data_IF_906885761847
#
_entry.id   IF_906885761847
#
_cell.length_a   1.000
_cell.length_b   1.000
_cell.length_c   1.000
_cell.angle_alpha   90.00
_cell.angle_beta   90.00
_cell.angle_gamma   90.00
#
_symmetry.space_group_name_H-M   'P 1'
#
loop_
_entity.id
_entity.type
_entity.pdbx_description
1 polymer ?
#
# COMPACT_ATOMS: atom_id res chain seq x y z
N UNK A 1 38.67 60.80 -0.38
CA UNK A 1 37.80 59.76 -1.19
C UNK A 1 38.40 58.24 -0.23
N UNK A 2 38.24 57.87 0.00
CA UNK A 2 37.83 56.52 0.99
C UNK A 2 37.34 55.80 0.68
N UNK A 3 37.47 54.48 -0.13
CA UNK A 3 36.86 53.70 -1.01
C UNK A 3 36.87 52.76 -0.02
N UNK A 4 35.78 51.95 0.94
CA UNK A 4 35.46 51.19 1.20
C UNK A 4 35.69 49.79 -0.26
N UNK A 5 36.30 49.20 0.31
CA UNK A 5 36.09 47.65 -0.77
C UNK A 5 35.33 46.59 0.34
N UNK A 6 34.02 46.29 -0.20
CA UNK A 6 33.17 45.44 0.14
C UNK A 6 33.45 44.40 -0.22
N UNK A 7 34.58 43.55 0.29
CA UNK A 7 34.50 41.83 -0.23
C UNK A 7 32.94 41.02 0.45
N UNK A 8 31.99 41.02 -1.01
CA UNK A 8 31.34 40.32 -0.94
C UNK A 8 31.65 38.79 -0.58
N UNK A 9 31.31 38.51 0.22
CA UNK A 9 31.34 36.51 0.84
C UNK A 9 30.50 36.20 0.24
N UNK A 10 30.66 35.14 -0.90
CA UNK A 10 29.81 34.70 -1.72
C UNK A 10 29.97 33.31 -0.65
N UNK A 11 28.35 33.46 -0.11
CA UNK A 11 27.93 32.41 1.06
C UNK A 11 27.06 30.93 -0.20
N UNK A 12 28.92 30.59 -0.71
CA UNK A 12 28.43 29.05 -1.37
C UNK A 12 28.25 28.04 0.11
N UNK A 13 27.37 28.11 0.53
CA UNK A 13 27.29 27.43 1.38
C UNK A 13 26.29 25.80 0.64
N UNK A 14 27.36 24.96 0.39
CA UNK A 14 26.61 24.14 -0.42
C UNK A 14 25.64 22.77 0.78
N UNK A 15 24.28 22.84 0.14
CA UNK A 15 23.56 22.17 1.12
C UNK A 15 23.52 20.73 1.29
N UNK A 16 23.91 20.16 2.37
CA UNK A 16 23.95 18.94 2.43
C UNK A 16 24.25 18.26 3.86
N UNK A 17 25.13 17.18 4.27
CA UNK A 17 25.04 16.90 6.00
C UNK A 17 26.34 15.71 5.96
N UNK A 18 26.65 15.69 7.44
CA UNK A 18 27.70 15.36 7.81
C UNK A 18 27.47 14.13 7.98
N UNK A 19 28.39 12.83 7.99
CA UNK A 19 28.01 11.49 8.70
C UNK A 19 27.34 11.46 10.27
N UNK A 20 28.74 12.24 11.65
CA UNK A 20 27.84 12.57 12.53
C UNK A 20 26.78 13.11 12.69
N UNK A 21 26.17 13.89 11.53
CA UNK A 21 24.76 14.70 12.15
C UNK A 21 24.01 13.37 11.69
N UNK A 22 24.19 12.47 11.19
CA UNK A 22 23.40 11.45 10.52
C UNK A 22 23.43 10.27 11.36
N UNK A 23 24.22 10.45 12.06
CA UNK A 23 24.71 9.34 13.25
C UNK A 23 23.71 10.32 14.34
N UNK A 24 24.02 11.11 15.01
CA UNK A 24 22.76 12.00 16.01
C UNK A 24 21.64 11.47 15.59
N UNK A 25 21.16 11.74 14.30
CA UNK A 25 19.72 12.10 14.28
C UNK A 25 19.40 10.21 13.97
N UNK A 26 19.76 9.49 13.79
CA UNK A 26 19.61 8.43 13.78
C UNK A 26 19.00 7.45 15.19
N UNK A 27 20.19 8.14 16.39
CA UNK A 27 20.20 7.41 17.87
C UNK A 27 18.58 8.64 18.51
N UNK A 28 18.41 9.63 17.73
CA UNK A 28 16.69 10.71 17.75
C UNK A 28 15.47 9.79 17.34
N UNK A 29 16.14 9.49 16.12
CA UNK A 29 14.95 8.65 15.17
C UNK A 29 14.86 7.42 16.28
N UNK A 30 15.48 6.25 16.56
CA UNK A 30 14.98 5.13 17.08
C UNK A 30 14.58 5.18 18.53
N UNK A 31 14.82 5.99 18.92
CA UNK A 31 14.05 7.14 20.14
C UNK A 31 12.21 6.94 20.10
N UNK A 32 12.40 8.09 19.08
CA UNK A 32 11.62 9.08 18.83
C UNK A 32 10.55 8.53 18.15
N UNK A 33 10.73 7.95 17.10
CA UNK A 33 10.17 7.43 15.81
C UNK A 33 10.19 6.15 15.11
N UNK A 34 10.98 5.55 15.62
CA UNK A 34 10.53 4.28 15.43
C UNK A 34 9.42 3.16 15.81
N UNK A 35 9.18 3.74 17.01
CA UNK A 35 7.89 3.02 17.27
C UNK A 35 6.60 2.98 16.19
N UNK A 36 6.34 3.86 15.92
CA UNK A 36 5.73 4.29 14.64
C UNK A 36 5.98 3.57 13.09
N UNK A 37 7.55 4.42 12.64
CA UNK A 37 8.12 4.44 11.89
C UNK A 37 8.83 3.09 11.55
N UNK A 38 9.08 2.61 12.59
CA UNK A 38 10.39 1.10 12.55
C UNK A 38 11.85 1.58 11.81
N UNK A 39 12.61 1.01 12.51
CA UNK A 39 13.87 0.78 12.57
C UNK A 39 14.64 0.90 11.26
N UNK A 40 13.84 0.13 10.30
CA UNK A 40 13.94 -0.33 9.00
C UNK A 40 13.57 0.88 7.76
N UNK A 41 13.02 1.67 8.65
CA UNK A 41 11.82 2.87 7.70
C UNK A 41 10.48 2.85 7.20
N UNK A 42 10.04 1.49 7.14
CA UNK A 42 8.85 0.64 6.05
C UNK A 42 7.80 1.28 7.05
N UNK A 43 7.68 2.34 8.04
CA UNK A 43 6.20 2.74 8.50
C UNK A 43 5.63 1.36 9.33
N UNK A 44 4.50 1.39 9.89
CA UNK A 44 3.45 0.63 10.25
C UNK A 44 2.50 1.28 10.12
N UNK A 45 0.62 0.32 10.33
CA UNK A 45 -0.32 0.96 10.52
C UNK A 45 -0.90 2.46 9.73
N UNK A 46 -0.53 3.38 10.19
CA UNK A 46 -0.88 5.06 9.54
C UNK A 46 0.39 5.75 9.87
N UNK A 47 1.34 5.37 10.26
CA UNK A 47 3.11 6.19 9.74
C UNK A 47 3.22 5.48 8.49
N UNK A 48 3.91 6.47 7.87
CA UNK A 48 4.48 6.31 6.57
C UNK A 48 5.30 6.06 6.43
N UNK A 49 5.96 5.21 5.53
CA UNK A 49 7.34 4.74 4.82
C UNK A 49 8.35 6.05 4.63
N UNK A 50 9.67 5.83 5.47
CA UNK A 50 10.67 7.05 5.44
C UNK A 50 11.50 7.01 4.50
N UNK A 51 11.95 6.25 3.97
CA UNK A 51 12.67 5.69 2.80
C UNK A 51 12.30 5.08 1.84
N UNK A 52 13.06 5.40 0.31
CA UNK A 52 12.43 4.74 -0.50
C UNK A 52 11.83 4.83 -1.33
N UNK A 53 11.23 4.75 -2.32
CA UNK A 53 10.52 5.56 -3.56
C UNK A 53 9.14 6.20 -3.19
N UNK A 54 8.50 5.64 -2.14
CA UNK A 54 7.03 6.63 -1.81
C UNK A 54 7.98 7.87 -0.47
N UNK A 55 8.94 7.93 -0.05
CA UNK A 55 9.60 9.18 0.09
C UNK A 55 9.88 9.84 -0.91
N UNK A 56 10.71 9.74 -1.58
CA UNK A 56 11.10 10.41 -3.09
C UNK A 56 9.79 10.94 -3.64
N UNK A 57 8.94 10.14 -4.08
CA UNK A 57 7.55 11.02 -4.49
C UNK A 57 6.63 11.76 -4.11
N UNK A 58 6.85 12.12 -2.76
CA UNK A 58 6.46 13.18 -1.81
C UNK A 58 7.48 14.14 -1.55
N UNK A 59 8.93 14.27 -1.48
CA UNK A 59 9.82 15.03 -1.04
C UNK A 59 10.95 15.03 -1.78
N UNK A 60 11.23 14.47 -3.38
CA UNK A 60 12.28 14.47 -3.77
C UNK A 60 12.53 16.14 -4.33
N UNK A 61 11.36 16.58 -4.98
CA UNK A 61 11.29 18.01 -5.48
C UNK A 61 11.33 18.85 -4.44
N UNK A 62 11.13 18.50 -2.81
CA UNK A 62 11.41 19.60 -1.92
C UNK A 62 12.65 19.53 -1.52
N UNK A 63 13.10 20.81 -0.76
CA UNK A 63 14.16 20.99 0.23
C UNK A 63 13.95 20.19 1.58
N UNK A 64 15.39 19.97 2.09
CA UNK A 64 15.71 19.30 3.24
C UNK A 64 14.81 20.46 4.66
N UNK A 65 14.70 21.80 4.60
CA UNK A 65 14.09 22.78 5.33
C UNK A 65 12.43 22.51 5.19
N UNK A 66 12.10 22.59 4.06
CA UNK A 66 10.27 21.44 3.96
C UNK A 66 10.35 20.36 4.62
N UNK A 67 11.05 19.33 4.68
CA UNK A 67 11.26 18.33 5.52
C UNK A 67 11.10 18.59 6.99
N UNK A 68 11.80 19.48 7.31
CA UNK A 68 11.88 19.85 8.51
C UNK A 68 11.14 20.42 9.43
N UNK A 69 10.47 21.16 8.47
CA UNK A 69 8.78 22.17 8.78
C UNK A 69 8.07 21.05 9.49
N UNK A 70 7.99 20.10 8.01
CA UNK A 70 6.89 19.13 8.10
C UNK A 70 6.84 18.24 9.33
N UNK A 71 8.27 17.69 9.52
CA UNK A 71 8.59 16.80 10.71
C UNK A 71 8.13 17.33 11.65
N UNK A 72 8.84 18.62 12.24
CA UNK A 72 8.48 19.29 13.53
C UNK A 72 6.83 20.30 13.65
N UNK A 73 6.14 20.12 12.58
CA UNK A 73 4.93 20.08 12.76
C UNK A 73 3.92 19.24 13.28
N UNK A 74 3.98 18.22 12.57
CA UNK A 74 3.44 16.55 12.80
C UNK A 74 4.37 15.76 13.74
N UNK A 75 5.30 15.65 14.39
CA UNK A 75 5.59 14.32 15.00
C UNK A 75 6.52 15.44 16.23
N UNK A 76 6.79 14.59 17.48
CA UNK A 76 6.06 13.16 17.59
C UNK A 76 4.39 13.21 17.55
N UNK A 77 3.80 12.52 17.05
CA UNK A 77 2.12 12.55 17.19
C UNK A 77 1.41 12.77 18.38
N UNK A 78 1.68 12.45 19.63
CA UNK A 78 1.62 12.27 21.18
C UNK A 78 1.56 13.89 20.99
N UNK A 79 2.86 14.74 20.41
CA UNK A 79 3.17 15.85 21.55
C UNK A 79 3.73 16.49 20.03
N UNK A 80 3.38 17.16 18.95
CA UNK A 80 4.17 17.93 17.69
C UNK A 80 5.13 18.91 18.30
N UNK A 81 6.00 18.60 17.89
CA UNK A 81 7.52 20.42 17.88
C UNK A 81 8.10 20.28 19.29
N UNK A 82 7.87 18.57 19.75
CA UNK A 82 8.47 18.95 21.39
C UNK A 82 9.99 18.61 21.07
N UNK A 83 10.51 18.00 20.41
CA UNK A 83 12.13 18.25 19.95
C UNK A 83 13.15 19.13 19.67
N UNK A 84 13.93 19.61 19.63
CA UNK A 84 14.82 20.55 19.55
C UNK A 84 14.83 20.49 18.09
N UNK A 85 15.14 22.03 17.85
CA UNK A 85 15.41 22.39 16.07
C UNK A 85 16.65 21.47 15.71
N UNK A 86 17.52 21.31 16.59
CA UNK A 86 19.03 20.45 16.57
C UNK A 86 18.75 18.94 16.41
N UNK A 87 17.59 18.92 16.93
CA UNK A 87 17.47 17.15 16.76
C UNK A 87 16.50 16.52 15.82
N UNK A 88 15.33 17.63 15.17
CA UNK A 88 14.89 17.91 13.72
C UNK A 88 15.85 18.04 12.87
N UNK A 89 16.81 18.64 12.82
CA UNK A 89 18.01 18.82 11.58
C UNK A 89 18.45 17.20 11.50
N UNK A 90 19.01 16.75 12.67
CA UNK A 90 19.83 16.00 12.69
C UNK A 90 18.95 14.74 12.20
N UNK A 91 17.69 14.40 12.57
CA UNK A 91 16.70 13.52 11.88
C UNK A 91 16.63 13.72 10.53
N UNK A 92 16.72 14.86 9.84
CA UNK A 92 16.42 15.47 8.55
C UNK A 92 17.64 14.52 8.13
N UNK A 93 19.26 14.54 8.41
CA UNK A 93 19.98 14.83 7.66
C UNK A 93 20.26 12.36 7.92
N UNK A 94 19.64 12.55 8.72
CA UNK A 94 19.29 10.70 8.62
C UNK A 94 18.27 10.19 8.07
N UNK A 95 17.32 10.85 7.55
CA UNK A 95 16.73 10.39 6.21
C UNK A 95 17.15 10.81 5.18
N UNK A 96 17.78 11.53 4.63
CA UNK A 96 18.33 11.79 3.38
C UNK A 96 19.29 10.58 3.41
N UNK A 97 20.41 10.58 4.12
CA UNK A 97 21.30 9.38 4.15
C UNK A 97 20.68 7.78 4.07
N UNK A 98 19.30 7.82 4.87
CA UNK A 98 18.66 6.65 4.21
C UNK A 98 17.89 6.56 2.54
N UNK A 99 17.85 7.64 2.06
CA UNK A 99 17.30 8.34 0.63
C UNK A 99 18.03 7.92 -0.50
N UNK A 100 19.05 8.06 -0.34
CA UNK A 100 20.33 7.91 -1.15
C UNK A 100 21.27 9.58 -1.34
N UNK A 101 21.07 10.74 -0.45
CA UNK A 101 21.81 11.80 -0.77
C UNK A 101 23.09 10.99 0.07
N UNK A 102 24.62 11.60 -0.51
CA UNK A 102 25.34 11.01 0.24
C UNK A 102 26.08 12.12 1.26
N UNK A 103 26.98 12.05 2.29
CA UNK A 103 27.29 12.96 3.07
C UNK A 103 28.42 13.80 2.18
N UNK A 104 27.88 15.26 2.14
CA UNK A 104 28.92 15.86 1.88
C UNK A 104 29.97 16.37 2.85
N UNK A 105 30.15 16.62 4.09
CA UNK A 105 30.66 16.74 4.83
C UNK A 105 30.14 18.52 5.58
N UNK A 106 29.45 18.90 4.68
CA UNK A 106 29.02 20.25 5.21
C UNK A 106 27.48 19.89 6.02
N UNK A 107 27.77 20.64 7.26
CA UNK A 107 26.56 20.52 8.43
C UNK A 107 25.26 20.70 7.73
N UNK A 108 23.69 20.22 7.80
CA UNK A 108 22.57 20.47 7.39
C UNK A 108 22.21 21.42 8.12
N UNK A 109 21.57 22.90 7.62
CA UNK A 109 21.18 24.12 8.18
C UNK A 109 19.32 23.59 8.36
N UNK A 110 19.18 24.06 8.87
CA UNK A 110 17.00 24.27 8.69
C UNK A 110 16.94 25.36 7.63
N UNK A 111 17.63 25.92 6.80
CA UNK A 111 17.61 27.02 5.67
C UNK A 111 18.00 26.03 4.35
N UNK A 112 18.21 25.13 4.64
CA UNK A 112 18.83 24.39 3.30
C UNK A 112 17.65 24.10 2.38
N UNK A 113 18.15 25.08 0.81
CA UNK A 113 16.97 25.38 0.08
C UNK A 113 17.17 24.19 -1.30
N UNK A 114 18.21 23.62 -1.44
CA UNK A 114 18.37 23.17 -2.00
C UNK A 114 17.72 21.65 -2.24
N UNK A 115 16.96 21.21 -3.41
CA UNK A 115 15.89 20.19 -3.32
C UNK A 115 16.58 18.80 -3.23
N UNK A 116 15.64 17.91 -2.55
CA UNK A 116 16.84 16.16 -2.58
C UNK A 116 16.82 15.93 -3.29
N UNK A 117 15.98 15.60 -4.68
CA UNK A 117 16.67 15.11 -5.87
C UNK A 117 17.78 15.92 -6.35
N UNK A 118 18.00 16.95 -6.42
CA UNK A 118 19.53 17.64 -6.86
C UNK A 118 20.85 16.86 -5.98
N UNK A 119 20.36 16.97 -4.67
CA UNK A 119 21.37 16.78 -3.36
C UNK A 119 21.71 15.16 -3.75
N UNK A 120 20.96 14.32 -4.53
CA UNK A 120 20.87 12.69 -4.97
C UNK A 120 22.02 12.86 -6.30
N UNK A 121 21.35 13.64 -7.11
CA UNK A 121 22.10 14.04 -8.29
C UNK A 121 23.51 14.22 -8.31
N UNK A 122 23.67 15.17 -7.18
CA UNK A 122 25.27 15.77 -6.76
C UNK A 122 26.20 14.15 -7.00
N UNK A 123 26.02 13.10 -6.60
CA UNK A 123 26.65 11.77 -6.94
C UNK A 123 27.39 11.43 -8.66
N UNK A 124 26.40 11.95 -9.62
CA UNK A 124 26.77 11.74 -10.92
C UNK A 124 27.99 12.32 -11.15
N UNK A 125 28.78 13.51 -10.50
CA UNK A 125 29.66 13.75 -11.15
C UNK A 125 30.84 14.30 -11.07
N UNK A 126 30.82 12.79 -9.67
CA UNK A 126 32.22 12.43 -9.21
C UNK A 126 32.35 11.01 -9.41
N UNK A 127 33.03 10.44 -10.42
CA UNK A 127 33.66 8.73 -10.56
C UNK A 127 32.53 7.85 -11.10
N UNK A 128 32.37 8.07 -12.80
CA UNK A 128 32.42 7.14 -13.59
C UNK A 128 33.64 5.99 -13.78
N UNK A 129 33.47 5.01 -13.50
CA UNK A 129 34.16 3.99 -13.72
C UNK A 129 33.86 2.63 -12.94
N UNK A 130 32.95 1.40 -13.67
CA UNK A 130 33.11 0.43 -12.83
C UNK A 130 32.54 0.10 -11.84
N UNK A 131 31.25 -0.60 -11.85
CA UNK A 131 30.27 -1.27 -11.00
C UNK A 131 29.09 -1.85 -11.03
N UNK A 132 28.82 -2.02 -12.47
CA UNK A 132 27.32 -2.47 -13.24
C UNK A 132 26.84 -4.40 -13.04
N UNK A 133 27.89 -4.64 -12.60
CA UNK A 133 27.59 -6.15 -12.39
C UNK A 133 27.33 -7.06 -11.23
N UNK A 134 27.56 -6.63 -9.88
CA UNK A 134 27.70 -7.10 -8.95
C UNK A 134 25.98 -6.80 -7.85
N UNK A 135 25.80 -5.57 -8.21
CA UNK A 135 24.64 -5.70 -7.40
C UNK A 135 23.21 -6.12 -7.87
N UNK A 136 23.50 -7.17 -8.53
CA UNK A 136 22.00 -7.79 -9.49
C UNK A 136 21.89 -9.12 -8.39
N UNK A 137 22.31 -9.24 -7.57
CA UNK A 137 22.16 -10.79 -6.72
C UNK A 137 21.83 -10.81 -5.09
N UNK A 138 21.24 -9.12 -4.64
CA UNK A 138 20.42 -9.33 -3.12
C UNK A 138 19.44 -8.50 -3.55
N UNK A 139 18.64 -8.28 -4.28
CA UNK A 139 17.44 -7.84 -4.75
C UNK A 139 16.62 -9.42 -4.15
N UNK A 140 15.50 -9.02 -3.07
CA UNK A 140 14.28 -10.10 -3.40
C UNK A 140 13.85 -10.00 -4.37
N UNK A 141 13.50 -11.05 -4.74
CA UNK A 141 12.43 -10.98 -6.29
C UNK A 141 11.20 -10.35 -6.05
N UNK A 142 11.40 -9.23 -7.62
CA UNK A 142 10.30 -8.59 -6.87
C UNK A 142 9.03 -9.33 -7.72
N UNK A 143 8.59 -9.82 -7.05
CA UNK A 143 7.32 -10.56 -7.34
C UNK A 143 6.44 -9.85 -8.70
N UNK A 144 6.30 -10.98 -9.61
CA UNK A 144 6.28 -10.67 -10.70
C UNK A 144 4.79 -10.26 -11.12
N UNK A 145 4.33 -8.62 -10.62
CA UNK A 145 2.99 -8.58 -10.98
C UNK A 145 3.18 -6.60 -11.08
N UNK A 146 4.15 -6.02 -11.47
CA UNK A 146 4.15 -4.84 -12.35
C UNK A 146 4.08 -4.36 -13.69
N UNK A 147 4.15 -4.88 -13.96
CA UNK A 147 4.24 -5.19 -16.25
C UNK A 147 3.48 -6.40 -16.46
N UNK A 148 3.20 -7.14 -15.97
CA UNK A 148 2.54 -8.41 -16.72
C UNK A 148 1.00 -7.83 -17.29
N UNK A 149 0.52 -8.01 -18.65
CA UNK A 149 -0.77 -7.43 -19.37
C UNK A 149 -1.85 -8.19 -18.43
N UNK A 150 -2.44 -7.33 -17.78
CA UNK A 150 -3.82 -7.56 -17.40
C UNK A 150 -5.23 -7.90 -18.23
N UNK A 151 -5.76 -9.35 -17.27
CA UNK A 151 -6.40 -10.45 -17.96
C UNK A 151 -6.43 -11.85 -17.03
N UNK A 152 -6.93 -12.64 -17.62
CA UNK A 152 -7.44 -13.77 -17.02
C UNK A 152 -6.02 -14.49 -17.40
N UNK A 153 -5.52 -15.45 -16.22
CA UNK A 153 -3.96 -15.71 -16.15
C UNK A 153 -4.16 -17.46 -16.21
N UNK A 154 -5.40 -17.86 -15.39
CA UNK A 154 -5.37 -19.29 -15.26
C UNK A 154 -6.67 -19.55 -15.76
N UNK A 155 -7.01 -20.03 -16.81
CA UNK A 155 -8.57 -20.17 -16.92
C UNK A 155 -8.91 -21.92 -16.57
N UNK A 156 -10.31 -21.83 -15.80
CA UNK A 156 -10.69 -22.81 -15.43
C UNK A 156 -12.19 -22.71 -15.30
N UNK A 157 -13.23 -23.85 -14.67
CA UNK A 157 -14.57 -23.19 -15.02
C UNK A 157 -14.87 -23.96 -13.61
N UNK A 158 -15.93 -23.23 -12.33
CA UNK A 158 -16.65 -23.60 -11.65
C UNK A 158 -17.50 -24.57 -11.48
N UNK A 159 -17.70 -26.06 -11.67
CA UNK A 159 -18.69 -26.74 -12.32
C UNK A 159 -20.04 -26.38 -11.12
N UNK A 160 -21.28 -26.09 -11.75
CA UNK A 160 -22.87 -26.06 -11.03
C UNK A 160 -22.55 -24.82 -10.41
N UNK A 161 -22.17 -23.83 -10.59
CA UNK A 161 -22.20 -22.37 -9.99
C UNK A 161 -23.91 -22.16 -9.83
N UNK A 162 -24.10 -21.46 -8.76
CA UNK A 162 -25.32 -21.26 -7.78
C UNK A 162 -25.22 -19.83 -8.30
N UNK A 163 -26.18 -18.89 -8.72
CA UNK A 163 -26.53 -17.46 -8.06
C UNK A 163 -26.70 -17.44 -6.83
N UNK A 164 -26.24 -16.24 -6.40
CA UNK A 164 -26.11 -15.71 -4.76
C UNK A 164 -27.55 -14.90 -4.95
N UNK A 165 -28.39 -14.64 -4.35
CA UNK A 165 -29.72 -14.33 -4.06
C UNK A 165 -29.41 -13.18 -2.76
N UNK A 166 -30.02 -12.26 -3.11
CA UNK A 166 -30.43 -11.34 -1.93
C UNK A 166 -30.71 -11.81 -0.55
N UNK A 167 -31.61 -13.01 -1.15
CA UNK A 167 -31.91 -13.57 0.28
C UNK A 167 -30.61 -14.42 0.70
N UNK A 168 -30.15 -15.27 0.27
CA UNK A 168 -28.69 -15.85 0.65
C UNK A 168 -27.75 -14.73 1.18
N UNK A 169 -27.52 -13.48 1.16
CA UNK A 169 -27.10 -12.62 1.79
C UNK A 169 -27.44 -11.92 2.85
N UNK A 170 -28.98 -11.84 2.95
CA UNK A 170 -29.74 -11.77 4.36
C UNK A 170 -29.50 -12.82 5.33
N UNK A 171 -29.61 -14.50 4.92
CA UNK A 171 -29.89 -15.26 5.95
C UNK A 171 -28.77 -16.53 4.85
N UNK A 172 -27.23 -16.47 5.36
CA UNK A 172 -26.00 -17.29 4.81
C UNK A 172 -26.66 -18.27 5.10
N UNK A 173 -26.26 -19.62 4.14
CA UNK A 173 -26.42 -20.66 4.60
C UNK A 173 -24.88 -20.93 5.49
N UNK A 174 -25.23 -21.90 6.45
CA UNK A 174 -24.14 -22.10 7.35
C UNK A 174 -22.65 -22.71 7.10
N UNK A 175 -22.70 -23.44 6.19
CA UNK A 175 -21.41 -24.20 5.27
C UNK A 175 -21.06 -22.56 3.96
N UNK A 176 -21.30 -21.67 4.12
CA UNK A 176 -20.63 -20.76 3.21
C UNK A 176 -20.64 -19.25 4.00
N UNK A 177 -19.43 -18.71 3.41
CA UNK A 177 -19.08 -17.36 4.04
C UNK A 177 -18.97 -16.40 2.97
N UNK A 178 -20.40 -15.70 2.74
CA UNK A 178 -20.96 -14.73 1.39
C UNK A 178 -20.19 -13.26 1.51
N UNK A 179 -19.59 -12.86 2.70
CA UNK A 179 -19.62 -11.48 2.42
C UNK A 179 -18.55 -11.08 4.21
N UNK A 180 -17.39 -10.03 4.04
CA UNK A 180 -16.60 -9.78 5.37
C UNK A 180 -17.52 -9.71 6.46
N UNK A 181 -16.82 -10.73 7.21
CA UNK A 181 -17.68 -10.51 8.64
C UNK A 181 -18.81 -11.43 8.84
N UNK A 182 -19.27 -11.98 7.83
CA UNK A 182 -20.14 -13.18 7.61
C UNK A 182 -21.70 -12.94 7.41
N UNK A 183 -22.16 -11.81 8.07
CA UNK A 183 -23.14 -11.59 7.96
C UNK A 183 -23.10 -9.99 7.65
N UNK A 184 -24.50 -8.96 7.37
CA UNK A 184 -24.66 -7.94 7.07
C UNK A 184 -24.59 -6.90 8.85
N UNK A 185 -24.44 -7.79 9.90
CA UNK A 185 -24.35 -7.20 11.55
C UNK A 185 -22.53 -7.32 11.88
N UNK A 186 -22.07 -7.83 10.70
CA UNK A 186 -20.78 -8.41 10.41
C UNK A 186 -20.34 -8.74 11.74
N UNK A 187 -21.12 -9.88 12.49
CA UNK A 187 -20.32 -10.54 13.69
C UNK A 187 -18.86 -11.43 13.54
N UNK A 188 -18.85 -11.40 12.42
CA UNK A 188 -17.61 -12.62 12.32
C UNK A 188 -17.70 -13.93 12.82
N UNK A 189 -19.29 -14.44 13.17
CA UNK A 189 -19.54 -15.77 13.61
C UNK A 189 -19.81 -16.88 13.05
N UNK A 190 -19.03 -17.98 12.93
CA UNK A 190 -20.34 -19.06 12.05
C UNK A 190 -20.48 -20.08 13.36
N UNK A 191 -22.02 -20.80 12.70
CA UNK A 191 -22.40 -21.56 13.82
C UNK A 191 -22.35 -22.77 13.63
N UNK A 192 -21.30 -22.89 12.42
CA UNK A 192 -20.35 -24.52 12.58
C UNK A 192 -19.69 -24.88 13.89
N UNK A 193 -20.06 -26.14 14.35
CA UNK A 193 -19.54 -26.30 15.60
C UNK A 193 -18.92 -27.92 15.38
N UNK A 194 -18.60 -28.49 14.34
CA UNK A 194 -17.68 -29.70 14.04
C UNK A 194 -16.29 -29.44 15.15
N UNK A 195 -15.59 -28.11 14.59
CA UNK A 195 -14.35 -28.06 15.12
C UNK A 195 -14.99 -27.15 17.13
N UNK A 196 -14.62 -27.39 18.18
CA UNK A 196 -15.17 -27.19 19.28
C UNK A 196 -13.89 -27.03 20.56
N UNK A 197 -14.18 -26.81 21.41
CA UNK A 197 -13.76 -27.00 23.01
C UNK A 197 -12.67 -28.40 23.09
N UNK A 198 -13.21 -29.46 22.55
CA UNK A 198 -12.93 -30.71 23.08
C UNK A 198 -11.87 -31.48 22.25
N UNK A 199 -11.92 -30.98 20.78
CA UNK A 199 -11.08 -31.38 19.44
C UNK A 199 -10.50 -30.07 19.10
N UNK A 200 -9.93 -29.09 19.24
CA UNK A 200 -9.28 -28.13 17.93
C UNK A 200 -7.87 -28.76 18.47
N UNK A 201 -7.07 -28.96 19.48
CA UNK A 201 -6.13 -29.49 19.47
C UNK A 201 -5.27 -30.74 18.42
N UNK A 202 -7.11 -31.33 17.87
CA UNK A 202 -6.33 -32.52 17.08
C UNK A 202 -6.34 -31.57 15.49
N UNK A 203 -6.32 -30.39 15.56
CA UNK A 203 -6.61 -29.68 13.81
C UNK A 203 -5.11 -30.20 13.39
N UNK A 204 -5.50 -30.02 12.51
CA UNK A 204 -4.42 -30.83 11.23
C UNK A 204 -3.97 -29.53 10.04
N UNK A 205 -2.94 -28.92 9.59
CA UNK A 205 -2.91 -28.72 8.43
C UNK A 205 -3.60 -29.14 7.05
N UNK A 206 -4.77 -28.57 6.27
CA UNK A 206 -5.38 -29.68 5.46
C UNK A 206 -4.75 -29.40 4.32
N UNK A 207 -4.32 -27.93 3.75
CA UNK A 207 -3.59 -27.27 2.47
C UNK A 207 -3.10 -26.29 2.76
N UNK A 208 -2.10 -25.40 1.95
CA UNK A 208 -1.79 -24.34 2.12
C UNK A 208 -1.99 -24.03 0.46
N UNK A 209 -2.40 -22.70 0.42
CA UNK A 209 -1.89 -21.78 -0.74
C UNK A 209 -1.23 -20.60 -0.51
N UNK A 210 -0.04 -20.43 -1.27
CA UNK A 210 0.94 -18.74 -1.66
C UNK A 210 0.25 -18.20 -2.19
N UNK A 211 -0.25 -17.06 -1.33
CA UNK A 211 -0.29 -15.96 -1.65
C UNK A 211 0.58 -15.08 -2.78
N UNK A 212 0.37 -13.83 -3.57
CA UNK A 212 1.50 -13.07 -4.11
C UNK A 212 2.21 -12.46 -3.72
N UNK A 213 3.49 -12.58 -3.75
CA UNK A 213 4.80 -11.61 -3.19
C UNK A 213 4.41 -9.86 -3.87
N UNK A 214 5.23 -8.75 -2.78
CA UNK A 214 5.42 -7.89 -3.24
C UNK A 214 4.43 -6.73 -2.50
N UNK A 215 4.08 -7.18 -1.02
CA UNK A 215 3.27 -6.26 -0.01
C UNK A 215 2.62 -7.27 0.55
N UNK A 216 1.41 -6.32 1.58
CA UNK A 216 0.68 -6.58 2.53
C UNK A 216 -0.20 -7.62 1.69
N UNK A 217 -0.54 -8.24 2.24
CA UNK A 217 -1.76 -9.46 2.08
C UNK A 217 -2.92 -9.11 3.19
N UNK A 218 -4.38 -8.85 3.66
CA UNK A 218 -4.98 -8.72 4.17
C UNK A 218 -6.34 -8.64 3.95
N UNK A 219 -6.22 -10.25 3.19
CA UNK A 219 -7.80 -10.72 2.35
C UNK A 219 -8.50 -10.85 3.72
N UNK A 220 -9.98 -10.88 3.33
CA UNK A 220 -11.11 -11.62 4.20
C UNK A 220 -11.82 -12.54 2.71
N UNK A 221 -11.46 -13.64 2.56
CA UNK A 221 -11.97 -14.63 1.67
C UNK A 221 -13.66 -14.94 1.80
N UNK A 222 -13.99 -14.82 0.41
CA UNK A 222 -15.61 -15.72 0.39
C UNK A 222 -15.48 -16.71 0.41
N UNK A 223 -16.57 -17.21 0.67
CA UNK A 223 -16.84 -18.86 0.69
C UNK A 223 -18.14 -19.12 0.14
N UNK A 224 -18.35 -19.79 -1.18
CA UNK A 224 -19.83 -20.32 -1.46
C UNK A 224 -19.70 -21.66 -2.28
N UNK A 225 -20.34 -22.23 -2.06
CA UNK A 225 -20.66 -23.88 -2.89
C UNK A 225 -19.44 -25.03 -2.83
N UNK A 226 -18.15 -24.48 -1.66
CA UNK A 226 -17.27 -25.29 -1.76
C UNK A 226 -15.82 -24.47 -2.27
N UNK A 227 -16.14 -23.13 -2.87
CA UNK A 227 -15.35 -22.20 -3.69
C UNK A 227 -14.93 -21.13 -2.86
N UNK A 228 -13.13 -21.14 -2.54
CA UNK A 228 -12.71 -20.15 -1.89
C UNK A 228 -12.49 -18.98 -2.79
N UNK A 229 -13.16 -18.18 -2.97
CA UNK A 229 -12.77 -16.45 -3.79
C UNK A 229 -11.72 -15.40 -2.78
N UNK A 230 -10.64 -15.19 -3.23
CA UNK A 230 -9.32 -14.96 -2.68
C UNK A 230 -8.87 -13.87 -3.55
N UNK A 231 -8.59 -12.71 -2.80
CA UNK A 231 -7.83 -11.85 -3.02
C UNK A 231 -6.07 -11.69 -2.81
N UNK A 232 -5.71 -11.46 -4.06
CA UNK A 232 -3.94 -10.98 -3.62
C UNK A 232 -3.42 -9.78 -3.88
N UNK A 233 -2.06 -9.43 -2.97
CA UNK A 233 -1.53 -8.05 -3.48
C UNK A 233 -1.67 -8.12 -4.77
N UNK A 234 -1.73 -6.75 -5.84
CA UNK A 234 -1.26 -6.22 -7.04
C UNK A 234 -2.32 -6.67 -7.80
N UNK A 235 -3.72 -6.65 -7.22
CA UNK A 235 -5.11 -6.49 -7.67
C UNK A 235 -5.15 -7.86 -8.40
N UNK A 236 -5.26 -9.23 -7.73
CA UNK A 236 -5.28 -10.44 -8.33
C UNK A 236 -6.42 -10.66 -7.84
N UNK A 237 -7.09 -11.76 -8.39
CA UNK A 237 -8.36 -12.34 -7.31
C UNK A 237 -8.51 -13.87 -7.97
N UNK A 238 -8.74 -14.89 -7.52
CA UNK A 238 -8.36 -15.95 -7.20
C UNK A 238 -9.80 -17.07 -6.82
N UNK A 239 -10.17 -17.82 -7.51
CA UNK A 239 -10.97 -18.80 -7.21
C UNK A 239 -10.17 -20.41 -6.95
N UNK A 240 -10.55 -20.91 -5.59
CA UNK A 240 -9.71 -22.19 -5.39
C UNK A 240 -10.67 -22.82 -4.90
N UNK A 241 -10.65 -24.36 -4.72
CA UNK A 241 -11.35 -25.39 -4.28
C UNK A 241 -10.71 -25.25 -2.95
N UNK A 242 -11.89 -25.53 -2.29
CA UNK A 242 -11.99 -24.86 -0.93
C UNK A 242 -11.59 -26.54 0.02
N UNK A 243 -11.56 -27.75 -0.83
CA UNK A 243 -11.33 -28.89 0.13
C UNK A 243 -9.78 -29.18 -0.25
N UNK A 244 -9.47 -28.99 -1.47
CA UNK A 244 -8.23 -29.20 -2.15
C UNK A 244 -7.28 -28.04 -1.97
N UNK A 245 -7.02 -26.67 -2.18
CA UNK A 245 -6.32 -25.68 -2.22
C UNK A 245 -6.49 -25.67 -3.87
N UNK A 246 -6.57 -26.40 -5.06
CA UNK A 246 -6.65 -26.41 -6.64
C UNK A 246 -6.94 -25.01 -6.80
N UNK A 247 -6.04 -23.98 -7.62
CA UNK A 247 -6.34 -22.75 -8.66
C UNK A 247 -7.05 -23.37 -9.39
N UNK A 248 -8.70 -22.89 -9.26
CA UNK A 248 -9.71 -22.72 -10.39
C UNK A 248 -9.30 -21.56 -11.86
N UNK A 249 -9.64 -20.84 -11.65
CA UNK A 249 -9.00 -19.56 -11.87
C UNK A 249 -8.36 -18.28 -11.41
N UNK A 250 -7.85 -17.58 -12.17
CA UNK A 250 -6.71 -16.46 -11.63
C UNK A 250 -7.45 -15.18 -12.68
N UNK A 251 -7.45 -13.79 -11.94
CA UNK A 251 -7.57 -12.95 -12.90
C UNK A 251 -6.53 -11.66 -12.09
N UNK A 252 -5.88 -10.99 -13.28
CA UNK A 252 -5.11 -10.42 -12.77
C UNK A 252 -5.34 -8.57 -13.39
N UNK A 253 -5.49 -7.62 -12.54
CA UNK A 253 -5.91 -6.27 -13.02
C UNK A 253 -4.33 -5.10 -13.41
N UNK A 254 -3.33 -5.63 -12.77
CA UNK A 254 -2.18 -5.33 -12.53
C UNK A 254 -2.40 -3.46 -11.49
N UNK A 255 -1.48 -2.92 -11.63
CA UNK A 255 -1.64 -1.89 -10.89
C UNK A 255 -0.73 -0.46 -11.58
N UNK A 256 -2.07 0.42 -12.45
CA UNK A 256 -2.11 1.73 -13.39
C UNK A 256 -1.03 2.54 -13.02
N UNK A 257 -0.82 2.86 -11.79
CA UNK A 257 0.60 3.96 -11.53
C UNK A 257 1.12 3.53 -10.23
N UNK A 258 2.52 3.91 -10.27
CA UNK A 258 3.51 3.96 -9.15
C UNK A 258 3.14 4.24 -7.79
N UNK A 259 3.11 4.02 -6.56
CA UNK A 259 2.90 4.25 -5.12
C UNK A 259 1.38 3.94 -4.64
N UNK A 260 0.53 3.26 -5.56
CA UNK A 260 -0.50 2.53 -4.83
C UNK A 260 0.04 1.13 -3.72
N UNK A 261 -1.28 1.09 -2.99
CA UNK A 261 -0.16 -0.17 -2.07
C UNK A 261 -0.56 -1.38 -2.60
N UNK A 262 -1.66 -1.60 -3.79
CA UNK A 262 -1.78 -3.38 -4.10
C UNK A 262 -2.72 -4.00 -2.89
N UNK A 263 -2.88 -3.28 -1.87
CA UNK A 263 -3.15 -4.49 -0.75
C UNK A 263 -4.96 -3.88 -1.36
N UNK A 264 -5.22 -5.66 -1.02
CA UNK A 264 -7.01 -5.32 -1.05
C UNK A 264 -7.45 -6.43 0.39
N UNK A 265 -8.68 -5.91 0.75
CA UNK A 265 -9.05 -6.65 2.32
C UNK A 265 -10.34 -7.68 1.39
N UNK A 266 -11.24 -6.99 0.49
CA UNK A 266 -12.24 -7.82 0.25
C UNK A 266 -13.01 -7.95 -1.04
N UNK A 267 -13.75 -8.73 -1.02
CA UNK A 267 -14.59 -8.83 -2.07
C UNK A 267 -15.95 -9.29 -2.14
N UNK A 268 -16.75 -8.61 -3.20
CA UNK A 268 -18.00 -9.18 -3.08
C UNK A 268 -19.06 -10.11 -4.07
N UNK A 269 -19.77 -10.78 -3.46
CA UNK A 269 -20.16 -12.10 -4.76
C UNK A 269 -21.90 -11.67 -4.52
N UNK A 270 -22.70 -11.46 -5.71
CA UNK A 270 -23.97 -11.32 -5.89
C UNK A 270 -24.17 -11.75 -7.51
N UNK A 271 -25.50 -12.43 -7.40
CA UNK A 271 -25.76 -13.73 -8.91
C UNK A 271 -24.42 -14.20 -9.47
N UNK A 272 -24.06 -14.17 -10.33
CA UNK A 272 -23.03 -14.37 -10.99
C UNK A 272 -22.02 -13.84 -11.02
N UNK A 273 -21.89 -12.91 -10.30
CA UNK A 273 -20.47 -12.57 -10.20
C UNK A 273 -19.37 -12.00 -9.39
N UNK A 274 -18.65 -11.88 -9.14
CA UNK A 274 -17.38 -11.56 -7.94
C UNK A 274 -17.34 -9.78 -8.67
N UNK A 275 -17.03 -8.93 -7.41
CA UNK A 275 -16.96 -7.68 -7.26
C UNK A 275 -15.52 -7.48 -6.64
N UNK A 276 -14.99 -6.73 -7.22
CA UNK A 276 -13.18 -6.27 -6.90
C UNK A 276 -13.59 -4.53 -6.98
N UNK A 277 -12.80 -4.38 -5.99
CA UNK A 277 -12.52 -2.75 -6.12
C UNK A 277 -10.93 -2.87 -5.88
N UNK A 278 -10.33 -2.60 -7.79
CA UNK A 278 -8.49 -2.51 -7.51
C UNK A 278 -7.75 -1.40 -6.66
N UNK A 279 -6.80 -1.62 -6.50
CA UNK A 279 -6.14 -0.20 -5.35
C UNK A 279 -6.33 1.05 -6.16
N UNK A 280 -5.81 1.34 -7.43
CA UNK A 280 -6.30 2.40 -8.45
C UNK A 280 -7.94 2.17 -8.83
N UNK A 281 -8.88 2.29 -7.96
CA UNK A 281 -9.86 2.93 -7.95
C UNK A 281 -10.90 2.48 -9.53
N UNK A 282 -10.95 1.20 -9.88
CA UNK A 282 -12.04 0.52 -10.58
C UNK A 282 -12.77 -0.40 -10.20
N UNK A 283 -13.91 -0.22 -10.16
CA UNK A 283 -14.91 -1.63 -9.52
C UNK A 283 -14.88 -2.45 -10.94
N UNK A 284 -14.55 -3.78 -10.71
CA UNK A 284 -14.65 -4.92 -11.90
C UNK A 284 -15.70 -6.08 -11.29
N UNK A 285 -16.31 -6.49 -12.15
CA UNK A 285 -16.94 -7.29 -11.96
C UNK A 285 -16.82 -8.53 -12.50
N UNK A 286 -16.35 -9.96 -12.23
CA UNK A 286 -15.91 -10.84 -12.81
C UNK A 286 -16.91 -11.96 -12.70
N UNK A 287 -17.31 -12.96 -13.79
CA UNK A 287 -18.10 -14.23 -13.96
C UNK A 287 -17.47 -15.28 -12.88
N UNK A 288 -18.20 -14.64 -11.77
CA UNK A 288 -17.95 -15.87 -10.64
C UNK A 288 -17.39 -17.45 -10.79
N UNK A 289 -17.69 -17.95 -12.19
CA UNK A 289 -17.63 -19.28 -12.18
C UNK A 289 -16.18 -19.78 -13.07
N UNK A 290 -16.14 -18.62 -13.97
CA UNK A 290 -15.04 -18.17 -14.90
C UNK A 290 -13.60 -17.66 -14.73
N UNK A 291 -13.59 -16.47 -14.22
CA UNK A 291 -13.27 -15.16 -13.68
C UNK A 291 -13.22 -14.22 -15.06
N UNK A 292 -13.82 -14.55 -15.86
CA UNK A 292 -14.35 -13.67 -17.21
C UNK A 292 -14.59 -12.01 -16.69
N UNK A 293 -13.92 -10.93 -17.13
CA UNK A 293 -14.31 -10.11 -17.14
C UNK A 293 -15.37 -9.41 -17.78
N UNK A 294 -16.29 -9.18 -17.04
CA UNK A 294 -17.87 -8.67 -17.34
C UNK A 294 -17.56 -7.35 -17.50
N UNK A 295 -17.39 -6.25 -17.04
CA UNK A 295 -17.66 -5.07 -16.76
C UNK A 295 -16.67 -4.44 -15.87
N UNK A 296 -16.01 -2.92 -16.26
CA UNK A 296 -15.00 -2.72 -15.39
C UNK A 296 -15.81 -1.04 -15.58
N UNK A 297 -15.58 -0.25 -13.98
CA UNK A 297 -15.64 0.90 -13.92
C UNK A 297 -14.43 2.16 -13.14
N UNK A 298 -14.71 3.20 -13.62
CA UNK A 298 -13.81 3.83 -12.15
C UNK A 298 -14.62 4.55 -11.36
N UNK A 299 -14.67 4.61 -10.29
CA UNK A 299 -14.99 5.63 -9.19
C UNK A 299 -14.47 6.03 -8.66
N UNK A 300 -13.06 6.63 -8.67
CA UNK A 300 -12.12 7.49 -8.34
C UNK A 300 -11.06 7.66 -9.06
N UNK A 301 -10.67 9.46 -8.72
CA UNK A 301 -9.50 10.49 -9.92
C UNK A 301 -8.22 9.78 -9.22
N UNK A 302 -7.42 8.96 -9.60
CA UNK A 302 -6.03 8.49 -9.20
C UNK A 302 -5.10 10.01 -9.06
N UNK A 303 -5.57 10.75 -9.85
CA UNK A 303 -4.55 12.09 -10.02
C UNK A 303 -4.92 12.80 -8.81
N UNK A 304 -5.60 12.27 -8.04
CA UNK A 304 -6.37 13.01 -6.57
C UNK A 304 -5.82 12.78 -6.08
N UNK A 305 -5.12 11.01 -6.44
CA UNK A 305 -4.53 10.39 -5.11
C UNK A 305 -5.94 9.75 -4.45
N UNK A 306 -6.32 9.67 -5.01
CA UNK A 306 -7.72 8.58 -4.54
C UNK A 306 -7.42 7.12 -4.51
N UNK A 307 -7.39 5.90 -3.65
CA UNK A 307 -7.33 4.57 -3.38
C UNK A 307 -8.25 3.88 -3.27
N UNK A 308 -8.21 2.41 -3.34
CA UNK A 308 -9.24 1.32 -2.28
C UNK A 308 -8.15 0.38 -1.56
N UNK A 309 -8.80 0.04 -1.26
CA UNK A 309 -7.95 -1.12 0.40
C UNK A 309 -9.34 -1.94 1.14
N UNK A 310 -10.23 -1.58 0.80
CA UNK A 310 -11.57 -2.17 1.80
C UNK A 310 -12.40 -2.95 1.40
N UNK A 311 -12.51 -3.04 -0.28
CA UNK A 311 -13.42 -3.72 -1.11
C UNK A 311 -14.64 -3.21 -0.66
N UNK A 312 -15.65 -3.91 -1.53
CA UNK A 312 -17.16 -3.76 -1.46
C UNK A 312 -18.07 -4.60 -0.84
N UNK A 313 -18.99 -3.81 -0.55
CA UNK A 313 -20.38 -4.60 0.01
C UNK A 313 -21.39 -4.87 -0.74
N UNK A 314 -22.30 -5.74 -0.62
CA UNK A 314 -23.79 -6.07 -1.72
C UNK A 314 -24.98 -5.79 -0.84
N UNK A 315 -25.50 -4.57 -1.65
CA UNK A 315 -27.17 -4.52 -0.82
C UNK A 315 -28.39 -4.47 -1.41
N UNK A 316 -28.65 -5.26 -2.16
CA UNK A 316 -30.28 -5.06 -2.99
C UNK A 316 -29.44 -4.84 -4.11
N UNK A 317 -28.72 -5.59 -5.10
CA UNK A 317 -28.18 -5.42 -5.87
C UNK A 317 -27.55 -4.16 -6.24
N UNK A 318 -27.07 -3.75 -5.23
CA UNK A 318 -25.87 -2.29 -5.05
C UNK A 318 -24.90 -2.49 -4.50
N UNK A 319 -23.60 -2.14 -5.47
CA UNK A 319 -22.56 -1.83 -4.65
C UNK A 319 -22.40 -1.13 -3.68
N UNK A 320 -22.05 -0.86 -2.88
CA UNK A 320 -21.86 0.41 -1.69
C UNK A 320 -20.06 0.03 -1.53
N UNK A 321 -19.49 0.74 -2.18
CA UNK A 321 -17.93 0.69 -2.06
C UNK A 321 -17.20 2.26 -1.61
N UNK A 322 -16.68 2.58 -0.53
CA UNK A 322 -15.81 3.90 0.09
C UNK A 322 -14.83 3.88 -1.29
N UNK A 323 -14.00 4.99 -0.30
CA UNK A 323 -12.94 5.65 -1.01
C UNK A 323 -11.85 6.11 -0.08
N UNK A 324 -10.53 5.96 -0.33
CA UNK A 324 -9.37 5.96 0.65
C UNK A 324 -8.86 6.99 -0.12
N UNK A 325 -7.82 7.71 0.15
CA UNK A 325 -6.56 9.03 -0.43
C UNK A 325 -7.47 10.08 -0.22
N UNK A 326 -8.07 10.73 0.54
CA UNK A 326 -8.86 11.61 0.84
C UNK A 326 -7.73 12.73 1.98
N UNK A 327 -6.56 11.97 2.29
CA UNK A 327 -6.00 13.18 3.37
C UNK A 327 -5.21 14.00 2.18
N UNK A 328 -5.33 13.92 0.68
CA UNK A 328 -4.89 15.22 0.15
C UNK A 328 -6.07 16.35 -0.17
N UNK A 329 -6.14 17.44 -0.10
CA UNK A 329 -7.27 18.27 -0.10
C UNK A 329 -7.51 17.78 -1.90
N UNK A 330 -9.10 17.93 -1.73
CA UNK A 330 -9.65 17.92 -3.09
C UNK A 330 -10.64 19.00 -3.21
N UNK A 331 -11.41 19.04 -4.43
CA UNK A 331 -12.73 20.14 -4.16
C UNK A 331 -14.07 18.84 -4.05
N UNK A 332 -13.63 18.09 -4.23
CA UNK A 332 -14.88 16.74 -4.27
C UNK A 332 -15.29 16.56 -2.66
N UNK A 333 -13.96 15.85 -1.95
CA UNK A 333 -14.29 15.34 -0.90
C UNK A 333 -14.05 13.81 -1.40
N UNK A 334 -14.49 13.14 0.24
CA UNK A 334 -14.46 11.84 0.31
C UNK A 334 -15.83 11.70 0.41
N UNK A 335 -16.25 10.55 -0.42
CA UNK A 335 -17.51 9.58 -0.96
C UNK A 335 -17.78 8.40 -0.74
N UNK A 336 -18.85 8.16 -0.57
CA UNK A 336 -18.98 6.41 -0.79
C UNK A 336 -20.05 6.13 -1.97
N UNK A 337 -19.68 5.62 -2.91
CA UNK A 337 -20.22 5.14 -4.03
C UNK A 337 -21.91 4.13 -4.04
N UNK A 338 -22.72 4.12 -4.48
CA UNK A 338 -23.84 3.13 -4.83
C UNK A 338 -23.57 2.57 -6.58
N UNK A 339 -22.88 1.59 -7.01
CA UNK A 339 -22.91 1.31 -7.87
C UNK A 339 -24.04 0.20 -8.67
N UNK A 340 -24.54 0.39 -9.52
CA UNK A 340 -25.60 -1.15 -9.94
C UNK A 340 -24.76 -2.25 -10.04
N UNK A 341 -25.46 -3.66 -9.64
CA UNK A 341 -24.24 -4.99 -9.89
C UNK A 341 -23.99 -4.96 -10.88
N UNK A 342 -25.41 -4.89 -12.46
CA UNK A 342 -25.35 -5.19 -13.82
C UNK A 342 -24.71 -4.19 -14.88
N UNK A 343 -24.12 -2.82 -14.18
CA UNK A 343 -24.34 -1.54 -15.35
C UNK A 343 -22.99 -0.65 -14.68
#
# INVERSE_FOLDING_TARGET
MMATTLTAQESNQSDGFTADQASRGGEVYERECAACHRSDFQGSFEAPQLAGPNFLNNWAELSPAELFDRIKASMPIDQPGRLSDQAYIDIVAYLLGANGVSASGVELSTEATTSIDTLIARRVTVNTTTVSEERAQLRPPQGQSQNAPAGLRVSGTVSNFTPVTDEMLRSPPPDDWLMIRGNYQSWSYSSLDSINRDNVQDLELAWIWSMAEGGWNAPSPLVHNGIIYLTNYGNIVQALDARTGDLIWEHEFGIESQGYSGMSRNLAIYEDKIFFATSDTRMVALDAATGELQWSMRFGDITQGHQSTSGPVIVRGTIVQGLNGCERFSPVGCYISGIDADT
#
